data_IF_907577672167
#
_entry.id   IF_907577672167
#
_cell.length_a   1.000
_cell.length_b   1.000
_cell.length_c   1.000
_cell.angle_alpha   90.00
_cell.angle_beta   90.00
_cell.angle_gamma   90.00
#
_symmetry.space_group_name_H-M   'P 1'
#
loop_
_entity.id
_entity.type
_entity.pdbx_description
1 polymer ?
#
# COMPACT_ATOMS: atom_id res chain seq x y z
N UNK A 1 17.13 27.32 -1.02
CA UNK A 1 16.20 26.83 -1.53
C UNK A 1 15.20 27.93 -0.94
N UNK A 2 13.96 28.23 -1.01
CA UNK A 2 13.27 29.08 -0.49
C UNK A 2 12.72 27.70 1.20
N UNK A 3 12.80 28.92 2.64
CA UNK A 3 12.44 28.05 3.66
C UNK A 3 10.75 28.68 3.88
N UNK A 4 9.95 29.42 2.81
CA UNK A 4 8.77 29.83 2.72
C UNK A 4 7.92 28.56 2.11
N UNK A 5 6.62 28.40 2.94
CA UNK A 5 6.10 27.54 2.15
C UNK A 5 5.16 27.94 1.22
N UNK A 6 4.82 27.20 0.35
CA UNK A 6 4.56 27.65 -0.87
C UNK A 6 3.04 28.29 -0.97
N UNK A 7 2.64 27.97 0.31
CA UNK A 7 1.07 28.27 0.58
C UNK A 7 0.94 28.58 2.08
N UNK A 8 -0.01 29.53 2.08
CA UNK A 8 -0.75 30.23 3.42
C UNK A 8 -1.22 29.02 4.65
N UNK A 9 -1.10 29.25 5.95
CA UNK A 9 -1.73 28.17 6.21
C UNK A 9 -3.16 28.27 6.23
N UNK A 10 -3.53 29.38 5.75
CA UNK A 10 -5.29 29.42 5.26
C UNK A 10 -5.47 28.07 3.80
N UNK A 11 -4.63 28.17 2.70
CA UNK A 11 -4.62 27.79 1.72
C UNK A 11 -4.50 26.55 1.97
N UNK A 12 -3.04 26.02 2.99
CA UNK A 12 -3.16 24.75 2.79
C UNK A 12 -4.43 23.94 3.60
N UNK A 13 -5.24 24.98 4.71
CA UNK A 13 -6.15 24.12 5.65
C UNK A 13 -7.38 23.96 4.62
N UNK A 14 -7.74 24.70 3.51
CA UNK A 14 -8.23 25.07 2.57
C UNK A 14 -8.66 23.63 1.29
N UNK A 15 -7.13 23.59 1.22
CA UNK A 15 -6.84 21.83 0.15
C UNK A 15 -6.50 21.15 1.07
N UNK A 16 -6.32 21.27 1.96
CA UNK A 16 -6.82 20.13 2.93
C UNK A 16 -8.15 19.32 3.06
N UNK A 17 -9.24 20.52 3.34
CA UNK A 17 -10.37 20.27 3.71
C UNK A 17 -10.93 19.32 1.93
N UNK A 18 -10.35 19.89 0.88
CA UNK A 18 -11.28 19.56 -0.29
C UNK A 18 -10.15 18.66 -0.80
N UNK A 19 -9.00 18.32 -0.53
CA UNK A 19 -8.91 16.83 -0.55
C UNK A 19 -9.31 15.50 0.12
N UNK A 20 -10.02 15.43 1.62
CA UNK A 20 -10.84 14.75 2.28
C UNK A 20 -11.93 14.56 1.97
N UNK A 21 -12.78 15.82 1.18
CA UNK A 21 -13.76 15.35 0.67
C UNK A 21 -14.15 14.48 -0.57
N UNK A 22 -12.59 15.32 -1.21
CA UNK A 22 -12.73 14.38 -2.83
C UNK A 22 -12.36 12.64 -2.65
N UNK A 23 -11.70 12.43 -1.35
CA UNK A 23 -11.55 11.36 -0.47
C UNK A 23 -12.37 10.20 -0.36
N UNK A 24 -13.14 11.27 -0.10
CA UNK A 24 -14.64 10.67 0.40
C UNK A 24 -15.64 10.36 -0.63
N UNK A 25 -15.24 10.85 -1.45
CA UNK A 25 -16.26 10.76 -2.52
C UNK A 25 -15.23 9.62 -3.23
N UNK A 26 -13.75 9.41 -3.89
CA UNK A 26 -13.44 8.61 -4.63
C UNK A 26 -13.48 7.03 -3.48
N UNK A 27 -13.66 7.03 -2.02
CA UNK A 27 -13.27 5.94 -1.59
C UNK A 27 -15.04 5.17 -0.84
N UNK A 28 -16.33 6.11 -1.98
CA UNK A 28 -17.21 5.65 -1.43
C UNK A 28 -18.00 4.35 -1.23
N UNK A 29 -17.15 3.44 -2.02
CA UNK A 29 -17.69 2.39 -2.61
C UNK A 29 -16.53 1.63 -2.80
N UNK A 30 -16.09 1.08 -1.30
CA UNK A 30 -15.03 0.25 -1.31
C UNK A 30 -15.17 -1.26 -1.23
N UNK A 31 -16.23 -2.03 -1.78
CA UNK A 31 -16.48 -3.38 -2.33
C UNK A 31 -15.61 -3.26 -4.03
N UNK A 32 -16.13 -2.52 -4.46
CA UNK A 32 -15.82 -1.83 -6.09
C UNK A 32 -14.21 -1.83 -6.02
N UNK A 33 -13.68 -0.90 -5.16
CA UNK A 33 -12.19 -0.57 -4.80
C UNK A 33 -11.71 -2.02 -4.92
N UNK A 34 -11.85 -2.55 -4.19
CA UNK A 34 -11.00 -4.16 -3.07
C UNK A 34 -11.66 -5.27 -4.94
N UNK A 35 -12.52 -4.76 -5.57
CA UNK A 35 -12.72 -5.93 -6.41
C UNK A 35 -11.64 -5.21 -7.84
N UNK A 36 -11.81 -4.03 -7.88
CA UNK A 36 -11.14 -3.69 -9.31
C UNK A 36 -9.42 -3.36 -8.49
N UNK A 37 -8.90 -3.85 -8.07
CA UNK A 37 -8.15 -3.10 -7.46
C UNK A 37 -7.35 -4.85 -6.96
N UNK A 38 -7.80 -5.38 -7.35
CA UNK A 38 -7.34 -7.14 -7.35
C UNK A 38 -6.17 -7.94 -7.74
N UNK A 39 -6.36 -6.86 -8.89
CA UNK A 39 -4.48 -7.70 -9.70
C UNK A 39 -3.36 -6.62 -9.14
N UNK A 40 -3.34 -5.38 -7.91
CA UNK A 40 -2.57 -4.83 -7.17
C UNK A 40 -1.67 -4.27 -8.11
N UNK A 41 -0.50 -4.59 -7.89
CA UNK A 41 0.63 -4.24 -8.62
C UNK A 41 0.54 -3.76 -10.42
N UNK A 42 0.00 -4.84 -10.76
CA UNK A 42 -0.91 -4.75 -12.42
C UNK A 42 -2.33 -4.09 -12.89
N UNK A 43 -2.53 -3.21 -11.70
CA UNK A 43 -3.63 -2.06 -10.98
C UNK A 43 -3.40 -0.80 -11.39
N UNK A 44 -3.35 -0.20 -12.38
CA UNK A 44 -3.47 1.30 -12.14
C UNK A 44 -4.10 2.18 -11.28
N UNK A 45 -5.42 1.95 -11.08
CA UNK A 45 -6.60 2.07 -10.02
C UNK A 45 -5.66 2.00 -8.58
N UNK A 46 -5.25 0.40 -8.39
CA UNK A 46 -4.52 0.52 -7.27
C UNK A 46 -3.49 1.40 -7.04
N UNK A 47 -2.89 1.53 -7.65
CA UNK A 47 -1.12 2.19 -7.75
C UNK A 47 -1.80 3.96 -7.29
N UNK A 48 -2.81 4.52 -8.58
CA UNK A 48 -3.18 5.70 -8.23
C UNK A 48 -4.17 5.79 -7.12
N UNK A 49 -4.65 4.90 -6.55
CA UNK A 49 -5.40 5.12 -4.99
C UNK A 49 -4.53 5.09 -3.90
N UNK A 50 -3.16 4.30 -4.22
CA UNK A 50 -2.43 4.56 -2.98
C UNK A 50 -1.55 5.52 -2.66
N UNK A 51 -1.39 6.55 -3.79
CA UNK A 51 -0.99 7.46 -3.58
C UNK A 51 -1.49 8.74 -3.00
N UNK A 52 -3.17 9.02 -3.18
CA UNK A 52 -3.78 9.11 -1.91
C UNK A 52 -3.53 8.96 -0.16
N UNK A 53 -3.13 7.72 0.17
CA UNK A 53 -2.62 6.86 1.30
C UNK A 53 -1.92 6.82 1.62
N UNK A 54 -1.79 6.94 3.09
CA UNK A 54 -0.70 5.97 4.15
C UNK A 54 -1.38 4.77 4.09
N UNK A 55 -0.40 3.58 3.59
CA UNK A 55 -0.66 2.38 3.56
C UNK A 55 0.08 1.40 4.82
N UNK A 56 -0.10 0.59 4.66
CA UNK A 56 0.15 -0.64 5.58
C UNK A 56 2.17 -0.91 5.66
N UNK A 57 2.54 -0.66 4.23
CA UNK A 57 4.07 -1.06 4.06
C UNK A 57 4.79 0.35 4.34
N UNK A 58 3.78 1.73 4.34
CA UNK A 58 4.98 2.80 4.49
C UNK A 58 4.39 3.10 6.12
N UNK A 59 3.17 2.99 6.59
CA UNK A 59 2.75 3.21 7.75
C UNK A 59 3.34 3.58 9.01
N UNK A 60 4.59 2.17 9.28
CA UNK A 60 5.75 1.82 10.39
C UNK A 60 6.63 2.80 10.15
N UNK A 61 6.97 3.35 9.30
CA UNK A 61 7.45 4.97 8.58
C UNK A 61 6.93 5.79 9.20
N UNK A 62 6.10 6.12 9.15
CA UNK A 62 5.19 7.39 9.00
C UNK A 62 5.15 7.51 10.65
N UNK A 63 4.70 6.50 11.32
CA UNK A 63 4.55 6.53 12.62
C UNK A 63 6.00 7.14 13.74
N UNK A 64 7.00 6.24 12.89
CA UNK A 64 8.20 6.21 13.98
C UNK A 64 9.08 7.37 12.81
N UNK A 65 8.61 8.19 12.77
CA UNK A 65 9.40 9.44 11.80
C UNK A 65 9.89 10.28 13.03
N UNK A 66 10.79 10.32 13.43
CA UNK A 66 11.71 11.70 14.06
C UNK A 66 11.46 13.17 13.38
N UNK A 67 11.32 14.14 14.37
CA UNK A 67 10.46 15.45 14.38
C UNK A 67 12.03 15.93 13.11
N UNK A 68 13.02 15.53 13.37
CA UNK A 68 14.12 15.78 12.03
C UNK A 68 14.16 15.18 10.86
N UNK A 69 13.48 14.49 10.49
CA UNK A 69 13.48 13.75 9.38
C UNK A 69 12.37 14.27 8.54
N UNK A 70 13.26 14.62 7.19
CA UNK A 70 12.65 15.33 6.27
C UNK A 70 11.18 14.77 5.86
N UNK A 71 10.28 15.81 6.07
CA UNK A 71 8.69 15.55 5.64
C UNK A 71 8.33 15.71 3.69
N UNK A 72 9.30 15.77 3.03
CA UNK A 72 9.48 16.34 1.97
C UNK A 72 9.77 15.00 1.46
N UNK A 73 10.68 14.11 1.65
CA UNK A 73 11.17 13.10 1.16
C UNK A 73 10.28 11.71 1.38
N UNK A 74 9.19 12.02 2.54
CA UNK A 74 8.73 10.80 3.03
C UNK A 74 7.34 10.94 1.87
N UNK A 75 6.66 12.48 2.22
CA UNK A 75 6.17 12.54 0.70
C UNK A 75 5.82 12.24 -0.41
N UNK A 76 7.43 12.33 -1.10
CA UNK A 76 8.15 11.78 -2.13
C UNK A 76 7.63 10.73 -2.19
N UNK A 77 8.30 9.97 -1.38
CA UNK A 77 8.55 8.20 -1.33
C UNK A 77 7.00 7.92 -1.45
N UNK A 78 5.92 8.19 -0.89
CA UNK A 78 4.85 8.39 -0.84
C UNK A 78 4.09 8.09 -2.55
N UNK A 79 4.19 9.59 -3.15
CA UNK A 79 3.45 10.04 -4.41
C UNK A 79 4.21 9.26 -5.18
N UNK A 80 5.74 8.87 -5.35
CA UNK A 80 6.46 8.70 -6.73
C UNK A 80 7.39 7.54 -6.07
N UNK A 81 6.84 6.22 -5.90
CA UNK A 81 7.56 5.30 -6.09
C UNK A 81 8.44 4.69 -7.02
N UNK A 82 9.39 4.48 -6.18
CA UNK A 82 10.56 4.33 -7.38
C UNK A 82 10.42 3.20 -8.30
N UNK A 83 10.73 3.13 -8.95
CA UNK A 83 11.13 1.90 -9.80
C UNK A 83 11.90 0.67 -9.15
N UNK A 84 11.41 -0.42 -8.41
CA UNK A 84 12.49 -0.96 -7.40
C UNK A 84 12.43 -2.47 -8.19
N UNK A 85 11.82 -2.52 -9.73
CA UNK A 85 11.92 -3.66 -10.63
C UNK A 85 13.28 -4.15 -10.77
N UNK A 86 14.18 -3.26 -10.34
CA UNK A 86 15.74 -4.13 -10.97
C UNK A 86 16.44 -4.38 -9.27
N UNK A 87 16.01 -4.39 -8.18
CA UNK A 87 16.30 -5.13 -7.17
C UNK A 87 15.90 -6.56 -7.15
N UNK A 88 17.18 -7.15 -6.99
CA UNK A 88 17.13 -8.55 -6.90
C UNK A 88 16.26 -9.33 -5.89
N UNK A 89 16.28 -8.70 -4.80
CA UNK A 89 15.20 -9.18 -3.72
C UNK A 89 13.87 -8.46 -4.03
N UNK A 90 13.55 -7.81 -4.37
CA UNK A 90 12.25 -7.61 -4.57
C UNK A 90 11.99 -8.08 -6.31
N UNK A 91 12.63 -8.71 -6.90
CA UNK A 91 11.89 -8.98 -8.09
C UNK A 91 12.01 -10.63 -7.95
N UNK A 92 12.81 -11.15 -6.68
CA UNK A 92 12.67 -12.85 -6.49
C UNK A 92 11.03 -12.76 -5.36
N UNK A 93 10.87 -11.53 -4.62
CA UNK A 93 9.94 -11.47 -3.99
C UNK A 93 8.37 -11.89 -4.95
N UNK A 94 8.38 -10.88 -6.00
CA UNK A 94 7.25 -10.72 -7.14
C UNK A 94 7.48 -12.26 -7.54
N UNK A 95 8.55 -13.12 -7.92
CA UNK A 95 8.31 -14.18 -8.55
C UNK A 95 8.21 -15.49 -7.92
N UNK A 96 7.96 -15.01 -6.52
CA UNK A 96 7.87 -16.15 -5.96
C UNK A 96 6.67 -16.53 -4.79
N UNK A 97 6.04 -15.32 -4.30
CA UNK A 97 5.11 -14.74 -4.05
C UNK A 97 3.59 -15.57 -4.05
N UNK A 98 3.88 -15.78 -5.56
CA UNK A 98 2.65 -17.44 -5.64
C UNK A 98 2.43 -18.24 -5.29
N UNK A 99 4.15 -18.51 -5.49
CA UNK A 99 3.90 -19.90 -5.49
C UNK A 99 4.17 -20.49 -4.02
N UNK A 100 4.40 -19.58 -2.89
CA UNK A 100 4.54 -19.28 -1.46
C UNK A 100 3.05 -19.44 -0.76
N UNK A 101 2.23 -18.94 -2.10
CA UNK A 101 0.87 -18.48 -1.45
C UNK A 101 0.36 -19.97 -1.87
N UNK A 102 0.01 -20.49 -2.79
CA UNK A 102 -0.34 -21.49 -3.21
C UNK A 102 0.27 -22.92 -2.40
N UNK A 103 1.89 -23.29 -1.45
CA UNK A 103 1.66 -23.91 -1.07
C UNK A 103 1.58 -23.29 0.59
N UNK A 104 1.36 -22.35 1.13
CA UNK A 104 0.81 -21.87 2.13
C UNK A 104 -0.50 -22.53 2.43
N UNK A 105 -1.41 -22.60 1.25
CA UNK A 105 -2.72 -22.91 0.76
C UNK A 105 -3.07 -24.82 1.19
N UNK A 106 -2.19 -25.22 0.65
CA UNK A 106 -1.76 -26.75 0.75
C UNK A 106 -1.75 -27.38 1.93
N UNK A 107 -0.74 -26.55 2.95
CA UNK A 107 0.09 -27.29 4.30
C UNK A 107 -1.40 -26.42 4.61
N UNK A 108 -2.07 -25.50 4.81
CA UNK A 108 -2.98 -25.15 5.87
C UNK A 108 -3.97 -25.95 6.07
N UNK A 109 -4.07 -26.39 4.44
CA UNK A 109 -5.41 -26.87 3.67
C UNK A 109 -6.42 -25.43 4.23
N UNK A 110 -5.96 -24.46 3.46
CA UNK A 110 -7.12 -23.39 3.11
C UNK A 110 -7.26 -22.75 1.68
N UNK A 111 -8.65 -22.30 1.36
CA UNK A 111 -8.55 -21.43 0.36
C UNK A 111 -8.02 -20.28 0.92
N UNK A 112 -6.59 -19.48 -0.35
CA UNK A 112 -6.23 -18.30 -0.11
C UNK A 112 -6.84 -17.27 -1.39
N UNK A 113 -7.69 -16.39 -1.04
CA UNK A 113 -8.11 -15.60 -2.20
C UNK A 113 -7.26 -14.38 -2.61
N UNK A 114 -7.48 -13.71 -3.82
CA UNK A 114 -6.65 -12.41 -4.26
C UNK A 114 -7.50 -11.64 -3.69
N UNK A 115 -6.48 -10.58 -3.44
CA UNK A 115 -7.53 -9.41 -2.57
C UNK A 115 -6.81 -7.84 -3.25
N UNK A 116 -7.70 -6.46 -3.15
CA UNK A 116 -7.71 -5.38 -3.58
C UNK A 116 -7.37 -4.68 -2.49
N UNK A 117 -7.43 -3.26 -3.03
CA UNK A 117 -7.39 -2.76 -1.78
C UNK A 117 -8.01 -2.25 -0.49
N UNK A 118 -7.64 -2.18 0.49
CA UNK A 118 -8.78 -1.96 1.71
C UNK A 118 -8.79 -0.34 1.94
N UNK A 119 -9.67 0.41 2.05
CA UNK A 119 -9.69 1.84 3.12
C UNK A 119 -10.10 1.70 4.36
N UNK A 120 -9.40 2.26 5.20
CA UNK A 120 -9.91 2.21 6.76
C UNK A 120 -11.38 3.01 6.72
N UNK A 121 -12.57 2.56 7.36
CA UNK A 121 -13.52 3.33 7.27
C UNK A 121 -13.67 4.55 8.48
N UNK A 122 -12.99 4.90 8.83
CA UNK A 122 -12.78 6.21 9.57
C UNK A 122 -11.79 6.73 9.19
N UNK A 123 -10.58 6.97 9.04
CA UNK A 123 -9.38 7.51 7.81
C UNK A 123 -9.21 6.96 7.02
N UNK A 124 -10.05 7.62 5.76
CA UNK A 124 -10.33 7.18 4.68
C UNK A 124 -8.81 7.65 3.61
N UNK A 125 -7.77 8.21 4.48
CA UNK A 125 -6.62 8.23 3.72
C UNK A 125 -5.14 7.27 4.54
N UNK A 126 -6.15 6.36 4.88
CA UNK A 126 -5.55 4.88 5.48
C UNK A 126 -5.99 3.78 4.49
N UNK A 127 -4.98 2.60 4.28
CA UNK A 127 -5.55 1.76 3.31
C UNK A 127 -4.24 0.40 3.63
N UNK A 128 -4.78 -0.78 3.43
CA UNK A 128 -3.69 -1.74 3.29
C UNK A 128 -4.20 -2.84 1.54
N UNK A 129 -3.67 -3.90 1.39
CA UNK A 129 -3.55 -4.96 0.32
C UNK A 129 -2.61 -5.72 0.96
N UNK A 130 -3.26 -7.29 1.62
CA UNK A 130 -2.85 -8.44 2.27
C UNK A 130 -2.09 -8.94 1.26
N UNK A 131 -1.89 -9.97 0.98
CA UNK A 131 -1.02 -10.84 0.06
C UNK A 131 -2.29 -11.48 -0.46
N UNK A 132 -2.62 -12.15 0.70
CA UNK A 132 -4.12 -13.09 0.55
C UNK A 132 -5.63 -13.26 1.26
N UNK A 133 -6.61 -13.55 1.31
CA UNK A 133 -7.27 -13.85 2.21
C UNK A 133 -8.05 -15.15 2.34
N UNK A 134 -8.04 -15.31 3.58
CA UNK A 134 -8.61 -16.89 3.89
C UNK A 134 -10.14 -16.46 4.46
N UNK A 135 -11.07 -16.87 4.19
CA UNK A 135 -12.69 -17.00 4.32
C UNK A 135 -12.62 -15.00 4.43
N UNK A 136 -13.41 -14.93 5.64
CA UNK A 136 -14.02 -13.39 5.94
C UNK A 136 -12.80 -12.78 7.29
N UNK A 137 -12.23 -13.38 7.64
CA UNK A 137 -11.85 -13.19 9.25
C UNK A 137 -9.64 -13.22 9.07
N UNK A 138 -9.62 -13.89 7.72
CA UNK A 138 -8.28 -14.18 7.90
C UNK A 138 -7.58 -13.72 6.94
N UNK A 139 -6.13 -12.49 7.10
CA UNK A 139 -5.53 -11.90 6.05
C UNK A 139 -4.24 -12.71 5.93
N UNK A 140 -3.59 -12.97 4.72
CA UNK A 140 -2.36 -13.70 4.67
C UNK A 140 -1.36 -12.21 3.92
N UNK A 141 -0.08 -12.53 4.75
CA UNK A 141 1.18 -11.77 4.88
C UNK A 141 1.81 -12.63 4.33
N UNK A 142 2.70 -12.75 3.04
CA UNK A 142 4.16 -13.62 2.50
C UNK A 142 5.31 -12.76 2.70
N UNK A 143 6.47 -13.63 2.94
CA UNK A 143 7.83 -13.23 2.53
C UNK A 143 8.96 -13.82 2.12
N UNK A 144 8.91 -13.85 0.54
CA UNK A 144 9.92 -14.37 0.04
C UNK A 144 11.71 -13.91 0.31
N UNK A 145 12.04 -14.15 1.18
CA UNK A 145 13.51 -13.44 1.24
C UNK A 145 14.57 -14.11 0.47
N UNK A 146 15.20 -13.66 -0.41
CA UNK A 146 16.53 -13.95 -1.37
C UNK A 146 17.27 -14.78 -0.75
N UNK A 147 18.25 -14.09 0.89
CA UNK A 147 19.07 -14.90 1.42
C UNK A 147 18.53 -16.03 1.95
N UNK A 148 17.27 -16.66 1.92
CA UNK A 148 16.84 -17.98 2.83
C UNK A 148 16.59 -18.90 1.73
N UNK A 149 16.46 -18.25 -0.25
CA UNK A 149 16.73 -19.12 -1.16
C UNK A 149 17.79 -19.95 -1.03
N UNK A 150 17.85 -21.25 -0.81
CA UNK A 150 18.97 -22.29 -1.21
C UNK A 150 18.49 -22.88 -2.62
N UNK A 151 19.28 -22.45 -3.77
CA UNK A 151 19.32 -22.83 -5.23
C UNK A 151 19.86 -24.75 -4.87
N UNK A 152 18.82 -25.74 -4.39
CA UNK A 152 18.78 -26.86 -4.10
C UNK A 152 19.16 -27.38 -5.56
#
# INVERSE_FOLDING_TARGET
>A
MSTTPDMTKNELNIAKELFLLNLKQLTSDKEKIQQSTSNQRNSNDWIELRKNMITASNFGTVVKRRETSSKAKLVQNILYKSNLRNIAAIAHGVENEELALQQLAMQEKVTIEPCGLFVDNEYLFVGATPDGLINQDTIVEVKCPIVAFKKV
#
